data_IF_719848261775
#
_entry.id   IF_719848261775
#
_cell.length_a   1.000
_cell.length_b   1.000
_cell.length_c   1.000
_cell.angle_alpha   90.00
_cell.angle_beta   90.00
_cell.angle_gamma   90.00
#
_symmetry.space_group_name_H-M   'P 1'
#
loop_
_entity.id
_entity.type
_entity.pdbx_description
1 polymer ?
#
# COMPACT_ATOMS: atom_id res chain seq x y z
N UNK A 1 1.92 -5.26 14.54
CA UNK A 1 2.38 -5.47 13.50
C UNK A 1 3.48 -6.81 13.32
N UNK A 2 3.72 -7.33 12.50
CA UNK A 2 4.87 -8.34 12.52
C UNK A 2 5.53 -7.82 10.89
N UNK A 3 6.98 -7.53 10.85
CA UNK A 3 7.09 -7.13 9.71
C UNK A 3 8.19 -8.26 9.82
N UNK A 4 9.31 -7.96 8.53
CA UNK A 4 9.96 -8.91 7.78
C UNK A 4 11.28 -8.13 8.08
N UNK A 5 12.04 -7.72 9.18
CA UNK A 5 13.87 -7.09 9.20
C UNK A 5 14.67 -7.72 8.32
N UNK A 6 15.24 -6.30 7.72
CA UNK A 6 16.46 -7.07 6.58
C UNK A 6 17.63 -7.31 7.76
N UNK A 7 18.06 -7.25 8.80
CA UNK A 7 19.36 -7.59 9.35
C UNK A 7 18.74 -8.18 10.37
N UNK A 8 17.61 -8.27 11.46
CA UNK A 8 17.78 -8.38 12.67
C UNK A 8 16.64 -9.28 12.97
N UNK A 9 15.90 -9.97 11.74
CA UNK A 9 15.05 -10.95 12.27
C UNK A 9 13.31 -10.23 11.93
N UNK A 10 12.67 -10.74 12.95
CA UNK A 10 11.26 -10.37 12.41
C UNK A 10 11.22 -8.98 13.48
N UNK A 11 10.82 -7.85 13.28
CA UNK A 11 10.35 -6.80 13.88
C UNK A 11 9.00 -6.95 14.36
N UNK A 12 8.59 -6.40 15.61
CA UNK A 12 7.13 -6.17 16.25
C UNK A 12 7.12 -4.70 16.01
N UNK A 13 6.05 -4.11 15.23
CA UNK A 13 5.59 -2.60 15.49
C UNK A 13 4.13 -2.50 16.50
N UNK A 14 3.92 -2.29 17.69
CA UNK A 14 2.52 -2.18 17.96
C UNK A 14 1.50 -1.50 17.22
N UNK A 15 0.56 -1.76 16.99
CA UNK A 15 -0.91 -1.34 16.03
C UNK A 15 -2.21 -1.24 17.42
N UNK A 16 -2.47 0.08 17.62
CA UNK A 16 -3.26 0.29 18.47
C UNK A 16 -5.00 0.36 17.77
N UNK A 17 -5.95 0.86 18.24
CA UNK A 17 -6.92 1.03 17.99
C UNK A 17 -7.14 2.60 17.02
N UNK A 18 -6.68 3.06 17.68
CA UNK A 18 -6.17 4.76 17.21
C UNK A 18 -5.51 4.52 15.72
N UNK A 19 -3.91 4.10 16.01
CA UNK A 19 -3.34 4.26 14.80
C UNK A 19 -3.56 3.37 13.91
N UNK A 20 -4.78 1.97 13.86
CA UNK A 20 -4.84 0.99 12.33
C UNK A 20 -6.83 1.71 12.53
N UNK A 21 -6.86 2.84 12.72
CA UNK A 21 -8.32 3.65 12.21
C UNK A 21 -7.58 5.09 11.27
N UNK A 22 -6.22 5.66 11.66
CA UNK A 22 -5.77 6.69 11.28
C UNK A 22 -5.01 5.70 9.92
N UNK A 23 -4.90 4.78 9.56
CA UNK A 23 -4.41 4.17 8.20
C UNK A 23 -5.64 3.67 7.75
N UNK A 24 -6.86 3.53 7.69
CA UNK A 24 -7.72 3.50 7.26
C UNK A 24 -8.27 4.76 6.80
N UNK A 25 -8.42 6.02 7.78
CA UNK A 25 -9.02 7.13 7.11
C UNK A 25 -7.67 7.17 5.91
N UNK A 26 -6.34 7.32 5.94
CA UNK A 26 -5.45 7.79 5.67
C UNK A 26 -5.54 7.30 3.73
N UNK A 27 -6.08 5.98 4.05
CA UNK A 27 -6.49 4.98 2.62
C UNK A 27 -7.31 5.57 1.65
N UNK A 28 -7.90 5.92 2.77
CA UNK A 28 -9.49 6.84 2.14
C UNK A 28 -9.42 8.19 1.91
N UNK A 29 -8.82 8.38 2.07
CA UNK A 29 -8.56 10.13 1.79
C UNK A 29 -7.58 10.38 0.65
N UNK A 30 -6.79 9.31 0.50
CA UNK A 30 -5.91 9.03 -0.60
C UNK A 30 -7.10 8.83 -1.85
N UNK A 31 -7.94 7.60 -1.79
CA UNK A 31 -8.74 7.61 -2.75
C UNK A 31 -9.70 8.67 -3.06
N UNK A 32 -10.43 9.19 -2.00
CA UNK A 32 -11.05 10.82 -2.18
C UNK A 32 -10.34 11.94 -2.52
N UNK A 33 -9.31 12.12 -2.49
CA UNK A 33 -7.89 13.36 -3.05
C UNK A 33 -7.98 12.89 -4.54
N UNK A 34 -7.85 11.77 -4.95
CA UNK A 34 -7.72 11.28 -6.13
C UNK A 34 -9.17 11.49 -6.84
N UNK A 35 -10.01 10.59 -6.34
CA UNK A 35 -11.52 11.08 -7.00
C UNK A 35 -12.08 12.74 -7.22
N UNK A 36 -11.06 13.89 -6.35
CA UNK A 36 -11.50 14.77 -6.23
C UNK A 36 -10.91 15.74 -7.35
N UNK A 37 -9.90 15.44 -7.47
CA UNK A 37 -8.55 16.10 -8.35
C UNK A 37 -8.39 15.58 -9.79
N UNK A 38 -8.88 13.94 -9.81
CA UNK A 38 -8.40 14.17 -11.75
C UNK A 38 -10.30 13.88 -12.32
N UNK A 39 -11.27 14.06 -11.12
CA UNK A 39 -12.86 13.87 -11.61
C UNK A 39 -12.84 12.66 -12.63
N UNK A 40 -12.58 11.59 -11.96
CA UNK A 40 -12.18 10.29 -12.68
C UNK A 40 -12.92 9.37 -11.37
N UNK A 41 -14.23 9.07 -11.75
CA UNK A 41 -14.99 8.33 -10.73
C UNK A 41 -15.41 6.60 -11.62
N UNK A 42 -14.60 6.16 -12.64
CA UNK A 42 -15.15 4.77 -12.99
C UNK A 42 -14.43 3.81 -12.36
N UNK A 43 -13.60 3.85 -11.33
CA UNK A 43 -12.83 3.13 -10.45
C UNK A 43 -13.81 2.47 -9.35
N UNK A 44 -15.23 3.82 -8.91
CA UNK A 44 -16.19 3.16 -8.10
C UNK A 44 -17.09 2.24 -8.34
N UNK A 45 -16.86 2.06 -9.60
CA UNK A 45 -18.08 1.24 -10.71
C UNK A 45 -18.04 -0.24 -10.27
N UNK A 46 -17.43 -0.82 -9.77
CA UNK A 46 -16.64 -1.82 -9.95
C UNK A 46 -15.98 -3.07 -8.83
N UNK A 47 -15.63 -4.08 -9.09
CA UNK A 47 -14.82 -4.84 -7.71
C UNK A 47 -13.48 -4.25 -8.05
N UNK A 48 -13.03 -4.52 -6.34
CA UNK A 48 -11.51 -3.69 -6.27
C UNK A 48 -10.43 -5.19 -5.15
N UNK A 49 -9.71 -5.19 -5.52
CA UNK A 49 -8.58 -6.16 -5.58
C UNK A 49 -8.04 -5.52 -4.66
N UNK A 50 -7.40 -6.17 -3.35
CA UNK A 50 -6.38 -5.71 -2.76
C UNK A 50 -5.20 -6.91 -2.90
N UNK A 51 -4.47 -7.45 -3.63
CA UNK A 51 -3.21 -8.08 -3.39
C UNK A 51 -2.62 -7.93 -2.15
N UNK A 52 -2.81 -9.06 -1.55
CA UNK A 52 -2.09 -8.87 0.35
C UNK A 52 -1.48 -9.94 0.57
N UNK A 53 -0.76 -10.10 1.77
CA UNK A 53 -0.93 -11.51 2.76
C UNK A 53 -2.25 -12.02 3.40
N UNK A 54 -1.60 -13.01 3.66
CA UNK A 54 -2.69 -13.48 4.77
C UNK A 54 -3.03 -12.97 5.73
N UNK A 55 -4.77 -12.49 5.68
CA UNK A 55 -5.40 -12.08 7.03
C UNK A 55 -5.52 -12.66 8.63
N UNK A 56 -4.98 -14.26 8.50
CA UNK A 56 -4.65 -14.53 9.60
C UNK A 56 -3.74 -14.07 10.97
N UNK A 57 -4.51 -14.49 11.60
CA UNK A 57 -3.80 -13.44 13.12
C UNK A 57 -3.27 -14.60 13.81
N UNK A 58 -2.35 -14.66 14.26
CA UNK A 58 -1.62 -15.40 15.54
C UNK A 58 -1.93 -14.80 16.73
N UNK A 59 -2.54 -15.34 17.69
CA UNK A 59 -2.97 -15.28 19.34
C UNK A 59 -1.56 -15.48 20.01
N UNK A 60 -0.68 -14.93 20.50
CA UNK A 60 0.44 -15.03 21.52
C UNK A 60 0.59 -13.90 22.60
N UNK A 61 0.44 -14.80 23.99
CA UNK A 61 0.15 -14.13 25.06
C UNK A 61 -1.12 -12.94 25.08
N UNK A 62 -2.28 -13.05 24.68
CA UNK A 62 -3.38 -12.50 24.12
C UNK A 62 -3.38 -11.30 22.99
N UNK A 63 -2.04 -11.06 22.29
CA UNK A 63 -1.88 -10.28 21.46
C UNK A 63 -1.63 -10.62 20.31
N UNK A 64 -3.36 -9.96 19.62
CA UNK A 64 -3.04 -10.57 18.09
C UNK A 64 -1.60 -10.13 17.23
N UNK A 65 -1.29 -11.03 16.18
CA UNK A 65 -0.14 -10.60 15.18
C UNK A 65 -0.51 -11.20 14.34
N UNK A 66 -0.30 -10.21 12.81
CA UNK A 66 -0.19 -10.50 11.47
C UNK A 66 0.72 -9.45 11.02
N UNK A 67 0.47 -9.19 9.76
CA UNK A 67 0.98 -8.37 8.51
C UNK A 67 0.02 -7.18 8.60
N UNK A 68 0.59 -5.86 8.22
CA UNK A 68 -0.20 -4.72 8.64
C UNK A 68 -1.75 -5.01 7.67
N UNK A 69 -1.09 -5.51 6.52
CA UNK A 69 -2.14 -5.32 5.42
C UNK A 69 -3.41 -7.08 6.05
N UNK A 70 -2.93 -7.69 6.53
CA UNK A 70 -3.79 -8.79 6.82
C UNK A 70 -4.80 -7.83 8.34
N UNK A 71 -3.86 -7.41 9.02
CA UNK A 71 -4.87 -6.53 9.75
C UNK A 71 -5.52 -5.65 9.92
N UNK A 72 -4.74 -4.97 9.03
CA UNK A 72 -6.29 -4.01 8.19
C UNK A 72 -7.08 -4.70 7.70
N UNK A 73 -7.62 -5.74 7.09
CA UNK A 73 -8.12 -6.22 6.62
C UNK A 73 -9.67 -6.75 7.06
N UNK A 74 -9.70 -6.80 8.61
CA UNK A 74 -10.58 -6.94 9.97
C UNK A 74 -10.97 -5.69 10.39
N UNK A 75 -10.63 -4.58 9.46
CA UNK A 75 -10.99 -3.31 10.03
C UNK A 75 -11.90 -2.27 8.82
N UNK A 76 -11.75 -3.11 7.92
CA UNK A 76 -12.50 -2.63 6.61
C UNK A 76 -14.10 -2.29 6.72
N UNK A 77 -14.10 -1.19 6.23
CA UNK A 77 -15.85 -0.96 6.28
C UNK A 77 -16.89 -2.05 5.90
N UNK A 78 -17.99 -2.71 6.44
CA UNK A 78 -18.96 -3.76 5.96
C UNK A 78 -19.38 -3.06 4.42
N UNK A 79 -19.25 -2.01 3.98
CA UNK A 79 -20.03 -1.48 3.10
C UNK A 79 -19.24 -1.58 1.68
N UNK A 80 -17.99 -1.74 2.00
CA UNK A 80 -17.13 -1.80 0.96
C UNK A 80 -16.74 -3.62 0.63
N UNK A 81 -17.02 -4.58 1.61
CA UNK A 81 -16.75 -6.18 0.90
C UNK A 81 -17.48 -6.37 0.06
N UNK A 82 -18.65 -6.04 -0.47
CA UNK A 82 -19.45 -6.83 -1.14
C UNK A 82 -18.19 -6.38 -2.91
N UNK A 83 -17.91 -5.55 -2.76
CA UNK A 83 -17.43 -5.52 -3.70
C UNK A 83 -15.55 -5.38 -4.05
N UNK A 84 -15.16 -5.98 -2.45
CA UNK A 84 -13.86 -6.48 -2.65
C UNK A 84 -13.59 -7.91 -2.92
N UNK A 85 -12.24 -8.03 -3.36
CA UNK A 85 -11.64 -9.50 -3.96
C UNK A 85 -10.35 -9.30 -3.54
N UNK A 86 -9.66 -10.31 -2.90
CA UNK A 86 -10.29 -11.78 -3.53
C UNK A 86 -11.29 -12.07 -2.14
N UNK A 87 -11.77 -13.16 -2.18
CA UNK A 87 -12.40 -13.06 -0.81
C UNK A 87 -12.09 -13.76 0.32
N UNK A 88 -12.56 -13.87 1.37
CA UNK A 88 -11.54 -13.65 2.52
C UNK A 88 -11.00 -15.23 2.91
N UNK A 89 -11.19 -16.64 2.17
CA UNK A 89 -10.92 -17.60 1.98
C UNK A 89 -9.76 -17.93 1.00
N UNK A 90 -10.31 -16.89 0.36
CA UNK A 90 -8.59 -17.28 -0.81
C UNK A 90 -7.72 -16.20 -0.04
N UNK A 91 -8.09 -14.87 0.46
CA UNK A 91 -7.28 -14.46 1.36
C UNK A 91 -6.05 -15.05 2.23
N UNK A 92 -7.35 -15.79 2.89
CA UNK A 92 -6.26 -16.91 4.18
C UNK A 92 -5.79 -17.85 3.66
N UNK A 93 -5.22 -18.74 2.39
CA UNK A 93 -4.44 -19.75 1.40
C UNK A 93 -2.81 -18.42 1.66
N UNK A 94 -2.34 -19.50 2.44
CA UNK A 94 -1.15 -19.47 3.18
C UNK A 94 0.28 -19.75 1.76
N UNK A 95 0.04 -20.81 0.56
CA UNK A 95 0.32 -20.82 -0.34
C UNK A 95 0.41 -20.28 -1.29
N UNK A 96 1.68 -19.19 -1.75
CA UNK A 96 1.50 -17.94 -3.23
C UNK A 96 0.93 -18.61 -4.14
N UNK A 97 1.06 -19.18 -4.67
CA UNK A 97 1.11 -20.04 -5.85
C UNK A 97 -0.32 -19.94 -6.22
N UNK A 98 -0.87 -21.48 -4.84
CA UNK A 98 -2.53 -22.05 -5.17
C UNK A 98 -3.11 -20.34 -5.14
N UNK A 99 -2.95 -19.35 -3.87
CA UNK A 99 -3.78 -18.13 -4.16
C UNK A 99 -3.73 -17.38 -4.73
N UNK A 100 -2.73 -17.29 -5.30
CA UNK A 100 -2.31 -16.58 -6.82
C UNK A 100 -3.52 -16.97 -7.87
N UNK A 101 -3.81 -18.30 -8.11
CA UNK A 101 -4.21 -19.25 -8.91
C UNK A 101 -5.85 -19.39 -8.76
N UNK A 102 -6.11 -18.97 -7.29
CA UNK A 102 -7.37 -18.71 -6.62
C UNK A 102 -8.12 -17.33 -6.83
N UNK A 103 -7.25 -16.60 -6.92
CA UNK A 103 -7.56 -15.35 -6.95
C UNK A 103 -7.73 -14.72 -8.58
N UNK A 104 -7.41 -15.48 -9.32
CA UNK A 104 -7.64 -15.47 -10.62
C UNK A 104 -8.42 -16.16 -11.08
N UNK A 105 -9.18 -17.07 -10.70
CA UNK A 105 -9.94 -18.28 -10.79
C UNK A 105 -11.49 -16.87 -10.30
N UNK A 106 -11.32 -15.87 -9.08
CA UNK A 106 -12.53 -15.10 -8.40
C UNK A 106 -12.43 -13.79 -9.34
N UNK A 107 -11.79 -13.54 -9.59
CA UNK A 107 -11.40 -12.16 -10.88
C UNK A 107 -11.23 -12.05 -12.14
N UNK A 108 -10.94 -13.26 -13.15
CA UNK A 108 -11.48 -13.31 -14.32
C UNK A 108 -12.90 -13.24 -15.02
N UNK A 109 -13.52 -12.49 -15.49
CA UNK A 109 -14.80 -12.64 -15.50
C UNK A 109 -15.71 -11.48 -14.64
N UNK A 110 -14.94 -10.80 -13.73
CA UNK A 110 -15.33 -9.69 -12.73
C UNK A 110 -15.02 -9.06 -13.58
N UNK A 111 -16.15 -7.85 -12.88
CA UNK A 111 -15.49 -6.09 -13.73
C UNK A 111 -15.24 -5.52 -12.51
N UNK A 112 -13.39 -6.00 -13.13
CA UNK A 112 -12.59 -5.02 -12.08
C UNK A 112 -12.21 -4.03 -12.37
N UNK A 113 -12.12 -2.97 -11.46
CA UNK A 113 -11.70 -1.26 -11.83
C UNK A 113 -10.73 -0.58 -10.88
N UNK A 114 -10.56 -1.34 -9.70
CA UNK A 114 -9.62 -0.45 -9.01
C UNK A 114 -8.40 -1.92 -8.73
N UNK A 115 -7.26 -2.16 -8.84
CA UNK A 115 -6.35 -3.48 -8.44
C UNK A 115 -5.19 -2.64 -7.45
N UNK A 116 -5.14 -3.25 -6.32
CA UNK A 116 -4.17 -2.56 -5.53
C UNK A 116 -3.57 -3.72 -4.49
N UNK A 117 -1.74 -3.41 -5.24
CA UNK A 117 -0.75 -4.23 -3.93
C UNK A 117 0.42 -3.59 -4.74
N UNK A 118 1.44 -4.31 -4.00
CA UNK A 118 2.99 -3.90 -4.52
C UNK A 118 3.24 -4.29 -5.40
N UNK A 119 4.09 -3.74 -6.65
CA UNK A 119 4.36 -3.71 -8.05
C UNK A 119 4.69 -5.45 -8.29
N UNK A 120 5.61 -6.02 -7.61
CA UNK A 120 6.03 -7.17 -8.16
C UNK A 120 5.01 -8.18 -7.62
N UNK A 121 4.28 -8.15 -6.81
CA UNK A 121 3.28 -9.06 -6.41
C UNK A 121 1.78 -9.00 -7.72
N UNK A 122 1.85 -7.88 -7.84
CA UNK A 122 1.23 -7.53 -9.28
C UNK A 122 1.13 -7.58 -10.84
N UNK A 123 2.76 -7.59 -10.84
CA UNK A 123 3.05 -7.94 -12.05
C UNK A 123 3.26 -9.38 -12.33
N UNK A 124 3.71 -10.05 -11.25
CA UNK A 124 3.57 -12.20 -11.22
C UNK A 124 1.95 -11.66 -11.48
N UNK A 125 0.86 -11.06 -10.56
CA UNK A 125 -0.39 -11.77 -11.45
C UNK A 125 -0.68 -11.60 -12.23
N UNK A 126 -0.77 -10.44 -13.01
CA UNK A 126 -0.85 -10.15 -14.50
C UNK A 126 -0.14 -11.13 -15.52
N UNK A 127 1.19 -11.16 -14.81
CA UNK A 127 1.89 -12.49 -15.86
C UNK A 127 0.96 -13.61 -16.18
N UNK A 128 0.87 -14.19 -14.50
CA UNK A 128 0.09 -15.56 -14.50
C UNK A 128 -1.22 -15.35 -15.68
N UNK A 129 -2.28 -14.09 -15.03
CA UNK A 129 -3.19 -14.28 -15.88
C UNK A 129 -3.24 -13.87 -17.64
N UNK A 130 -2.40 -13.00 -18.09
CA UNK A 130 -2.12 -13.16 -19.74
C UNK A 130 -1.74 -14.74 -19.96
N UNK A 131 -0.44 -15.41 -19.42
CA UNK A 131 -0.11 -16.87 -19.73
C UNK A 131 -1.75 -17.94 -19.64
N UNK A 132 -2.47 -17.64 -18.47
CA UNK A 132 -3.53 -18.69 -18.46
C UNK A 132 -4.82 -18.47 -19.45
N UNK A 133 -4.87 -17.16 -19.50
CA UNK A 133 -6.01 -16.93 -20.69
C UNK A 133 -6.01 -16.64 -22.08
N UNK A 134 -4.27 -16.46 -22.41
CA UNK A 134 -3.94 -16.23 -23.53
C UNK A 134 -4.29 -14.69 -23.86
N UNK A 135 -4.54 -13.65 -23.31
CA UNK A 135 -5.23 -12.72 -23.47
C UNK A 135 -4.39 -11.58 -22.76
N UNK A 136 -4.51 -10.27 -23.19
CA UNK A 136 -3.82 -9.03 -22.66
C UNK A 136 -4.85 -8.43 -21.97
N UNK A 137 -4.33 -7.93 -20.76
CA UNK A 137 -4.65 -7.72 -19.16
C UNK A 137 -5.91 -6.50 -19.60
N UNK A 138 -5.89 -6.01 -20.70
CA UNK A 138 -7.01 -4.80 -21.20
C UNK A 138 -8.35 -5.44 -21.78
N UNK A 139 -8.22 -7.25 -22.22
CA UNK A 139 -9.03 -7.92 -22.60
C UNK A 139 -9.58 -8.45 -21.43
N UNK A 140 -9.13 -8.65 -20.42
CA UNK A 140 -9.33 -9.59 -19.17
C UNK A 140 -10.33 -8.61 -18.39
N UNK A 141 -9.65 -7.51 -18.19
CA UNK A 141 -9.98 -6.30 -17.44
C UNK A 141 -10.24 -5.13 -18.09
N UNK A 142 -11.43 -4.91 -19.12
CA UNK A 142 -11.46 -3.77 -19.73
C UNK A 142 -12.07 -2.62 -19.52
N UNK A 143 -12.27 -2.96 -17.73
CA UNK A 143 -12.74 -1.19 -16.98
C UNK A 143 -11.85 -0.68 -16.14
N UNK A 144 -10.81 -1.95 -15.99
CA UNK A 144 -9.39 -1.32 -15.48
C UNK A 144 -8.92 -0.31 -15.14
N UNK A 145 -9.49 0.45 -14.28
CA UNK A 145 -8.96 2.27 -14.26
C UNK A 145 -8.33 2.56 -13.58
N UNK A 146 -7.46 2.20 -12.02
CA UNK A 146 -7.05 2.39 -11.30
C UNK A 146 -5.83 1.36 -10.51
N UNK A 147 -4.63 1.74 -10.40
CA UNK A 147 -3.84 1.07 -9.74
C UNK A 147 -3.04 2.00 -8.70
N UNK A 148 -3.55 1.07 -7.47
CA UNK A 148 -2.91 1.44 -6.23
C UNK A 148 -1.78 0.74 -5.68
N UNK A 149 -0.45 1.32 -5.95
CA UNK A 149 0.42 0.85 -4.98
C UNK A 149 1.01 1.99 -3.63
N UNK A 150 2.27 0.63 -3.51
CA UNK A 150 3.08 1.15 -2.29
C UNK A 150 4.16 0.37 -1.77
N UNK A 151 4.91 0.53 -0.84
CA UNK A 151 6.02 -0.12 -0.57
C UNK A 151 7.02 -0.23 -0.76
N UNK A 152 7.19 0.10 -2.21
CA UNK A 152 8.44 0.29 -3.05
C UNK A 152 8.16 1.20 -3.85
N UNK A 153 9.77 1.83 -5.01
CA UNK A 153 9.53 2.85 -5.89
C UNK A 153 8.68 1.86 -6.79
N UNK A 154 7.77 2.45 -7.38
CA UNK A 154 7.29 2.16 -9.17
C UNK A 154 7.99 2.49 -9.86
N UNK A 155 9.11 3.17 -10.44
CA UNK A 155 9.56 3.86 -11.33
C UNK A 155 10.55 2.55 -12.28
N UNK A 156 10.77 1.54 -11.45
CA UNK A 156 11.40 0.69 -12.33
C UNK A 156 10.36 -0.66 -12.68
N UNK A 157 9.42 -0.58 -12.58
CA UNK A 157 7.81 -1.33 -13.21
C UNK A 157 7.16 -0.96 -14.04
N UNK A 158 7.75 0.74 -14.10
CA UNK A 158 6.51 1.48 -14.85
C UNK A 158 6.41 0.99 -16.42
N UNK A 159 7.50 1.02 -17.13
CA UNK A 159 7.46 0.25 -18.86
C UNK A 159 7.13 -1.42 -18.27
N UNK A 160 7.03 -1.76 -17.56
CA UNK A 160 6.29 -3.46 -18.02
C UNK A 160 5.13 -2.98 -17.66
N UNK A 161 4.41 -2.41 -16.71
CA UNK A 161 3.26 -2.38 -16.10
C UNK A 161 2.34 -1.67 -17.62
N UNK A 162 2.93 -0.60 -18.10
CA UNK A 162 2.34 0.20 -19.58
C UNK A 162 2.38 -1.24 -20.61
N UNK A 163 3.04 -1.80 -20.74
CA UNK A 163 2.68 -2.86 -21.64
C UNK A 163 1.97 -3.95 -20.90
N UNK A 164 1.54 -4.75 -19.94
CA UNK A 164 0.97 -5.29 -19.37
C UNK A 164 -0.60 -4.82 -19.42
N UNK A 165 -1.05 -3.42 -19.15
CA UNK A 165 -2.20 -2.73 -19.12
C UNK A 165 -2.33 -2.40 -20.36
N UNK A 166 -1.85 -2.26 -21.42
CA UNK A 166 -2.29 -2.39 -22.69
C UNK A 166 -3.49 -1.06 -23.21
N UNK A 167 -3.12 -0.37 -21.81
CA UNK A 167 -4.29 0.92 -22.19
C UNK A 167 -3.95 2.18 -20.86
N UNK A 168 -4.27 2.87 -20.72
CA UNK A 168 -3.88 4.32 -19.86
C UNK A 168 -4.90 3.69 -18.62
N UNK A 169 -4.35 3.17 -17.39
CA UNK A 169 -4.70 3.40 -16.19
C UNK A 169 -3.74 3.99 -14.94
N UNK A 170 -4.89 4.91 -14.77
CA UNK A 170 -4.48 5.76 -13.05
C UNK A 170 -3.74 5.05 -12.89
N UNK A 171 -2.68 5.86 -12.11
CA UNK A 171 -2.00 5.06 -10.93
C UNK A 171 -2.00 5.96 -9.71
N UNK A 172 -2.25 5.77 -8.43
CA UNK A 172 -2.33 6.37 -7.12
C UNK A 172 -1.11 5.84 -6.09
N UNK A 173 -0.02 6.60 -5.87
CA UNK A 173 1.26 6.02 -4.70
C UNK A 173 0.68 6.47 -3.11
N UNK A 174 0.90 5.50 -2.85
CA UNK A 174 0.66 5.36 -0.85
C UNK A 174 1.85 5.18 -0.56
N UNK A 175 1.70 5.72 0.78
CA UNK A 175 3.42 5.22 1.56
C UNK A 175 3.13 4.68 3.09
N UNK A 176 2.44 3.18 3.07
CA UNK A 176 1.98 2.71 4.42
C UNK A 176 3.01 1.93 4.82
N UNK A 177 3.24 1.80 6.15
CA UNK A 177 4.23 0.75 6.87
C UNK A 177 3.58 0.53 7.92
N UNK A 178 4.34 -0.25 8.85
CA UNK A 178 3.85 -0.99 9.91
C UNK A 178 3.81 0.03 11.26
N UNK A 179 4.43 0.51 10.79
CA UNK A 179 5.24 2.32 12.18
C UNK A 179 4.25 3.34 11.78
N UNK A 180 3.56 3.58 10.50
CA UNK A 180 2.13 4.36 10.54
C UNK A 180 2.12 4.27 8.80
N UNK A 181 1.08 5.68 8.43
CA UNK A 181 0.82 5.86 7.21
C UNK A 181 1.05 7.31 6.46
N UNK A 182 2.27 6.83 6.24
CA UNK A 182 3.32 8.50 6.01
C UNK A 182 2.48 9.54 4.97
N UNK A 183 2.58 9.36 3.77
CA UNK A 183 2.22 9.41 2.83
C UNK A 183 1.51 8.87 1.67
N UNK A 184 0.39 9.88 0.79
CA UNK A 184 0.06 9.55 -0.54
C UNK A 184 0.31 10.50 -1.54
N UNK A 185 0.13 10.15 -2.99
CA UNK A 185 0.38 11.18 -4.32
C UNK A 185 -1.16 11.82 -4.00
N UNK A 186 -1.03 13.06 -4.19
CA UNK A 186 -1.81 14.42 -4.19
C UNK A 186 -1.64 14.96 -5.78
N UNK A 187 -0.86 14.59 -6.46
CA UNK A 187 -0.61 15.61 -7.80
C UNK A 187 -0.81 14.80 -9.13
N UNK A 188 -1.60 14.42 -9.71
CA UNK A 188 -1.65 13.71 -10.90
C UNK A 188 -1.49 14.08 -11.98
N UNK A 189 -0.14 14.52 -12.37
CA UNK A 189 0.51 14.61 -13.44
C UNK A 189 1.33 13.46 -14.34
N UNK A 190 1.82 13.54 -15.29
CA UNK A 190 2.58 12.65 -15.98
C UNK A 190 3.92 12.26 -14.89
N UNK A 191 4.49 13.66 -14.82
CA UNK A 191 5.65 13.82 -14.11
C UNK A 191 5.85 13.60 -12.96
N UNK A 192 5.00 13.62 -12.13
CA UNK A 192 5.10 14.30 -10.48
C UNK A 192 4.64 12.83 -9.77
N UNK A 193 5.94 12.03 -9.10
CA UNK A 193 5.31 10.89 -8.50
C UNK A 193 5.45 11.32 -6.81
N UNK A 194 5.38 12.71 -6.12
CA UNK A 194 6.00 13.02 -5.07
C UNK A 194 4.48 12.84 -4.29
N UNK A 195 4.88 12.45 -2.69
CA UNK A 195 4.08 12.24 -2.23
C UNK A 195 3.68 13.19 -0.90
N UNK A 196 2.34 13.74 -0.87
CA UNK A 196 2.19 14.21 0.37
C UNK A 196 2.21 14.18 1.83
N UNK A 197 3.53 14.07 2.53
CA UNK A 197 3.51 14.45 3.56
C UNK A 197 2.19 14.57 4.70
N UNK A 198 1.83 13.62 5.56
CA UNK A 198 0.42 13.50 6.16
C UNK A 198 1.01 14.20 7.58
N UNK A 199 0.55 15.22 7.96
CA UNK A 199 0.74 16.00 9.18
C UNK A 199 -0.24 15.81 10.45
N UNK A 200 -1.40 15.46 10.29
CA UNK A 200 -2.52 14.96 10.69
C UNK A 200 -2.86 13.72 10.85
N UNK A 201 -1.70 12.87 11.33
CA UNK A 201 -2.61 11.16 11.30
C UNK A 201 -1.93 10.78 12.57
N UNK A 202 -1.89 11.24 13.48
CA UNK A 202 -1.01 10.77 15.00
C UNK A 202 0.65 10.61 15.24
N UNK A 203 1.10 11.11 13.92
CA UNK A 203 2.91 10.66 14.19
C UNK A 203 3.57 12.71 14.15
N UNK A 204 4.37 12.62 15.24
CA UNK A 204 5.31 13.86 15.17
C UNK A 204 6.78 13.39 14.37
N UNK A 205 7.24 13.87 13.37
CA UNK A 205 8.21 14.18 12.23
C UNK A 205 9.24 14.61 12.75
N UNK A 206 10.62 14.30 13.13
CA UNK A 206 11.70 14.82 13.06
C UNK A 206 12.76 14.94 11.72
N UNK A 207 13.94 15.26 11.55
CA UNK A 207 14.86 14.79 10.46
C UNK A 207 15.93 14.33 11.09
N UNK A 208 17.04 13.67 10.06
CA UNK A 208 18.19 14.20 10.31
C UNK A 208 18.82 14.08 8.52
N UNK A 209 19.92 14.70 8.60
CA UNK A 209 20.66 14.62 6.96
C UNK A 209 21.04 13.09 6.93
N UNK A 210 20.68 12.51 6.29
CA UNK A 210 21.50 11.46 5.38
C UNK A 210 22.64 11.45 5.94
N UNK A 211 23.51 12.17 5.40
CA UNK A 211 24.79 12.13 5.09
C UNK A 211 25.56 12.34 6.91
N UNK A 212 24.59 12.92 7.86
CA UNK A 212 25.01 13.33 8.93
C UNK A 212 24.86 11.74 9.78
N UNK A 213 23.66 10.97 9.49
CA UNK A 213 23.59 9.85 10.25
C UNK A 213 24.37 8.67 9.37
N UNK A 214 24.83 8.43 8.53
CA UNK A 214 26.04 7.81 8.08
C UNK A 214 27.03 8.05 8.57
N UNK A 215 27.47 9.02 9.48
CA UNK A 215 28.87 9.65 10.77
C UNK A 215 28.61 9.59 11.80
N UNK A 216 27.47 9.06 12.16
CA UNK A 216 26.58 9.08 13.56
C UNK A 216 26.44 10.17 13.87
N UNK A 217 26.48 11.23 13.23
CA UNK A 217 25.98 12.33 14.12
C UNK A 217 24.44 12.41 13.84
N UNK A 218 23.86 12.77 14.86
CA UNK A 218 22.00 12.67 15.03
C UNK A 218 21.57 13.71 15.75
N UNK A 219 21.61 14.81 14.66
CA UNK A 219 21.02 16.03 15.15
C UNK A 219 19.52 15.93 14.14
N UNK A 220 18.76 16.46 15.28
CA UNK A 220 17.86 16.54 15.14
C UNK A 220 16.83 17.79 14.52
N UNK A 221 15.99 17.80 13.53
CA UNK A 221 15.81 19.10 12.76
C UNK A 221 13.84 18.88 13.05
N UNK A 222 13.11 19.88 13.16
CA UNK A 222 11.93 19.97 12.21
C UNK A 222 11.32 20.30 11.13
N UNK A 223 10.32 19.78 10.95
CA UNK A 223 9.94 19.91 9.25
C UNK A 223 9.91 21.59 9.25
N UNK A 224 10.67 22.56 10.16
CA UNK A 224 9.97 24.12 9.56
C UNK A 224 11.47 24.08 8.85
N UNK A 225 12.71 23.33 9.44
CA UNK A 225 13.73 23.40 9.18
C UNK A 225 14.01 22.49 7.62
N UNK A 226 13.57 21.55 6.98
CA UNK A 226 13.83 21.15 6.27
C UNK A 226 13.86 21.65 5.08
N UNK A 227 14.95 21.17 4.39
CA UNK A 227 15.48 22.01 3.03
C UNK A 227 14.98 20.73 1.88
N UNK A 228 14.89 21.46 0.60
CA UNK A 228 14.44 20.59 -0.55
C UNK A 228 16.03 20.62 -1.22
N UNK A 229 15.58 19.07 -1.89
CA UNK A 229 16.70 18.76 -2.29
C UNK A 229 17.90 17.94 -1.52
N UNK A 230 17.37 17.78 -0.30
CA UNK A 230 18.08 17.36 0.75
C UNK A 230 17.51 15.50 1.13
N UNK A 231 18.10 14.89 1.23
CA UNK A 231 18.00 13.59 1.90
C UNK A 231 18.02 13.59 3.12
N UNK A 232 16.88 12.97 3.83
CA UNK A 232 16.54 13.07 5.01
C UNK A 232 16.43 11.62 5.94
N UNK A 233 16.85 11.49 6.92
CA UNK A 233 16.40 9.65 7.50
C UNK A 233 15.48 10.25 8.29
N UNK A 234 13.86 9.55 8.44
CA UNK A 234 12.54 10.26 8.49
C UNK A 234 13.08 10.29 10.20
N UNK A 235 12.72 10.04 11.48
CA UNK A 235 12.33 10.15 12.73
C UNK A 235 11.01 10.23 13.14
N UNK A 236 10.37 8.86 14.03
CA UNK A 236 8.98 9.43 13.88
C UNK A 236 8.69 9.14 15.63
N UNK A 237 7.81 9.92 16.13
CA UNK A 237 7.34 9.37 17.48
C UNK A 237 5.51 9.35 17.08
N UNK A 238 5.04 8.02 17.14
CA UNK A 238 3.61 7.63 17.24
C UNK A 238 2.96 7.65 18.45
N UNK A 239 1.50 8.05 18.54
CA UNK A 239 0.16 7.38 19.41
C UNK A 239 0.63 6.36 19.63
N UNK A 240 0.84 5.17 19.04
CA UNK A 240 1.11 3.78 19.24
C UNK A 240 2.15 3.28 20.37
N UNK A 241 3.39 4.18 20.42
CA UNK A 241 4.08 3.95 21.12
C UNK A 241 5.79 3.82 20.86
N UNK A 242 5.61 4.25 19.00
CA UNK A 242 6.72 4.63 18.81
C UNK A 242 7.51 5.83 19.34
N UNK A 243 8.73 5.77 19.42
CA UNK A 243 9.20 6.93 19.82
C UNK A 243 10.90 6.97 19.41
N UNK A 244 11.10 8.12 19.01
CA UNK A 244 12.23 8.39 18.31
C UNK A 244 12.82 7.12 17.25
N UNK A 245 12.16 6.90 16.48
CA UNK A 245 12.29 5.41 15.55
C UNK A 245 12.36 5.88 14.55
N UNK A 246 13.74 5.14 13.44
CA UNK A 246 14.09 5.58 12.02
C UNK A 246 13.39 4.85 11.48
N UNK A 247 13.03 5.28 10.09
CA UNK A 247 12.73 4.38 8.96
C UNK A 247 13.64 4.93 7.64
#
# INVERSE_FOLDING_TARGET
>A
AKTSGTTSGAKYIPITKESIKTHINSARDALLNYFLKTKNYKPINGKHMFLQGSPKLEKKNGIYIGRLSGISAHYIPKLFLNNRKPSWNTNCIEDWEEKVETIIKETVGEKMTIIAGIPSWVQMYFEKIVSNENKSIKEVFPELSLYVYGGVSYEPYKSTFDKLFGKKVDTLATFPASEGFFGYQDTFTDENTDLLLLLNNDIFYEFIKAEDFLKGEYERITLKDVQVNVNYVLIISTSAGLWGYNI
#
